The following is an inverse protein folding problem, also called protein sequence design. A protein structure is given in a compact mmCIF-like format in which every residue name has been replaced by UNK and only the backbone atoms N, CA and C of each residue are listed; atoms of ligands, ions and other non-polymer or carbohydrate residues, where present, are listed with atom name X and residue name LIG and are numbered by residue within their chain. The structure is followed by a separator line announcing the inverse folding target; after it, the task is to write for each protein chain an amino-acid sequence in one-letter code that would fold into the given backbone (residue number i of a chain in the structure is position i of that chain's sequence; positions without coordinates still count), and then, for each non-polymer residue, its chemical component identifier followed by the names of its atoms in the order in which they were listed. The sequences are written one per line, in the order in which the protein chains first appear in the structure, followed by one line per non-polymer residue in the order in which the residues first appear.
data_IF_426106620470
#
_entry.id   IF_426106620470
#
_cell.length_a   1.000
_cell.length_b   1.000
_cell.length_c   1.000
_cell.angle_alpha   90.00
_cell.angle_beta   90.00
_cell.angle_gamma   90.00
#
_symmetry.space_group_name_H-M   'P 1'
#
loop_
_entity.id
_entity.type
_entity.pdbx_description
1 polymer ?
#
# COMPACT_ATOMS: atom_id res chain seq x y z
N UNK A 1 -9.81 -16.58 12.01
CA UNK A 1 -9.84 -17.66 11.74
C UNK A 1 -9.47 -18.11 10.16
N UNK A 2 -9.94 -17.98 9.57
CA UNK A 2 -9.64 -18.46 8.35
C UNK A 2 -8.77 -18.67 8.04
N UNK A 3 -7.46 -17.20 8.33
CA UNK A 3 -6.25 -17.70 7.57
C UNK A 3 -5.43 -18.63 8.78
N UNK A 4 -6.01 -18.53 9.91
CA UNK A 4 -5.34 -19.43 11.23
C UNK A 4 -5.95 -20.99 10.79
N UNK A 5 -7.08 -21.24 10.05
CA UNK A 5 -7.73 -22.65 9.67
C UNK A 5 -6.98 -23.14 8.43
N UNK A 6 -6.93 -22.27 7.45
CA UNK A 6 -6.22 -22.50 6.63
C UNK A 6 -4.84 -22.47 5.70
N UNK A 7 -3.98 -21.20 6.34
CA UNK A 7 -3.04 -21.07 6.31
C UNK A 7 -1.71 -22.10 6.71
N UNK A 8 -1.22 -22.51 5.22
CA UNK A 8 0.24 -23.59 4.94
C UNK A 8 1.71 -23.06 5.28
N UNK A 9 2.28 -24.03 5.25
CA UNK A 9 3.94 -23.41 5.25
C UNK A 9 4.26 -21.99 3.67
N UNK A 10 3.67 -22.56 2.44
CA UNK A 10 3.92 -22.23 1.51
C UNK A 10 2.72 -20.89 1.01
N UNK A 11 2.06 -20.25 2.31
CA UNK A 11 0.77 -19.62 2.03
C UNK A 11 1.89 -18.12 2.59
N UNK A 12 1.13 -16.99 1.46
CA UNK A 12 1.87 -15.60 1.97
C UNK A 12 0.58 -15.01 2.08
N UNK A 13 0.30 -13.87 3.39
CA UNK A 13 -0.39 -13.53 3.14
C UNK A 13 -0.29 -12.08 3.12
N UNK A 14 -0.66 -10.88 2.50
CA UNK A 14 -0.50 -9.99 1.58
C UNK A 14 -2.21 -9.28 2.51
N UNK A 15 -2.32 -8.04 3.33
CA UNK A 15 -3.11 -7.65 3.78
C UNK A 15 -2.98 -5.76 3.36
N UNK A 16 -4.28 -5.58 2.22
CA UNK A 16 -4.49 -3.79 2.32
C UNK A 16 -5.69 -3.37 2.85
N UNK A 17 -5.34 -3.07 3.86
CA UNK A 17 -6.38 -1.84 4.86
C UNK A 17 -6.90 -0.90 4.14
N UNK A 18 -7.89 -1.86 3.80
CA UNK A 18 -8.66 -0.73 2.81
C UNK A 18 -9.74 0.07 3.61
N UNK A 19 -9.22 1.00 4.47
CA UNK A 19 -10.54 1.84 5.57
C UNK A 19 -10.61 3.07 5.53
N UNK A 20 -9.77 4.41 4.42
CA UNK A 20 -9.89 5.30 4.24
C UNK A 20 -8.58 6.08 3.95
N UNK A 21 -8.96 7.45 3.44
CA UNK A 21 -7.68 8.33 2.40
C UNK A 21 -8.13 9.59 3.06
N UNK A 22 -6.30 10.42 2.59
CA UNK A 22 -6.62 11.83 2.98
C UNK A 22 -6.99 12.17 4.36
N UNK A 23 -6.90 11.31 5.25
CA UNK A 23 -6.64 11.68 6.91
C UNK A 23 -8.65 11.33 7.52
N UNK A 24 -9.40 10.81 6.78
CA UNK A 24 -10.64 10.31 6.47
C UNK A 24 -11.03 9.12 6.19
N UNK A 25 -11.49 8.28 7.29
CA UNK A 25 -11.95 6.78 7.20
C UNK A 25 -13.45 6.78 6.27
N UNK A 26 -13.12 6.46 5.45
CA UNK A 26 -14.71 5.46 4.78
C UNK A 26 -15.73 5.43 6.29
N UNK A 27 -17.31 5.93 5.98
CA UNK A 27 -18.47 5.76 6.39
C UNK A 27 -18.54 4.30 6.90
N UNK A 28 -18.14 3.60 6.61
CA UNK A 28 -18.53 2.18 6.74
C UNK A 28 -17.27 1.31 7.75
N UNK A 29 -16.48 2.53 7.96
CA UNK A 29 -15.25 2.19 9.17
C UNK A 29 -15.03 3.00 10.65
N UNK A 30 -15.37 1.87 11.77
CA UNK A 30 -16.22 2.31 13.14
C UNK A 30 -14.58 1.84 13.19
N UNK A 31 -14.49 1.98 15.18
CA UNK A 31 -13.41 1.46 15.85
C UNK A 31 -13.13 -0.34 15.67
N UNK A 32 -14.48 -1.20 16.05
CA UNK A 32 -14.36 -2.01 15.98
C UNK A 32 -13.74 -2.99 14.85
N UNK A 33 -13.83 -2.25 13.17
CA UNK A 33 -12.88 -2.25 11.99
C UNK A 33 -11.67 -2.53 12.66
N UNK A 34 -11.16 -1.21 12.83
CA UNK A 34 -10.08 -0.84 13.06
C UNK A 34 -9.50 -2.17 13.99
N UNK A 35 -9.99 -2.31 15.16
CA UNK A 35 -9.07 -3.33 15.64
C UNK A 35 -9.03 -5.25 15.41
N UNK A 36 -10.32 -5.31 14.37
CA UNK A 36 -10.15 -6.58 13.85
C UNK A 36 -8.99 -6.69 12.69
N UNK A 37 -8.67 -5.19 11.94
CA UNK A 37 -7.62 -5.03 11.42
C UNK A 37 -6.44 -5.17 11.55
N UNK A 38 -6.41 -4.49 13.03
CA UNK A 38 -5.06 -4.50 14.37
C UNK A 38 -4.84 -6.26 14.09
N UNK A 39 -6.31 -7.02 14.40
CA UNK A 39 -5.98 -8.30 14.93
C UNK A 39 -5.57 -9.35 13.72
N UNK A 40 -5.64 -9.12 12.20
CA UNK A 40 -5.47 -9.53 11.15
C UNK A 40 -4.14 -9.00 10.45
N UNK A 41 -3.16 -7.85 11.29
CA UNK A 41 -1.87 -7.99 11.40
C UNK A 41 -0.93 -9.06 11.36
N UNK A 42 -1.28 -9.93 12.77
CA UNK A 42 -0.51 -10.44 12.81
C UNK A 42 0.16 -11.96 12.29
N UNK A 43 -1.02 -11.66 11.01
CA UNK A 43 -1.13 -13.22 10.03
C UNK A 43 -0.06 -12.93 8.96
N UNK A 44 -0.28 -11.19 8.76
CA UNK A 44 0.56 -10.60 7.44
C UNK A 44 2.03 -10.30 7.81
N UNK A 45 2.12 -11.40 6.08
CA UNK A 45 3.38 -11.37 6.03
C UNK A 45 4.08 -10.25 5.24
N UNK A 46 2.78 -9.24 4.75
CA UNK A 46 3.29 -7.82 4.14
C UNK A 46 1.59 -7.13 4.27
N UNK A 47 2.00 -5.80 4.80
CA UNK A 47 0.71 -5.04 4.80
C UNK A 47 1.00 -3.67 3.65
N UNK A 48 -0.37 -3.11 3.48
CA UNK A 48 0.35 -2.09 2.45
C UNK A 48 -0.86 -0.48 2.66
N UNK A 49 -0.61 -0.61 3.87
CA UNK A 49 -0.98 0.82 4.35
C UNK A 49 -1.10 1.91 3.80
N UNK A 50 -2.22 2.84 3.28
CA UNK A 50 -1.78 4.57 3.21
C UNK A 50 -1.52 4.85 4.10
N UNK A 51 -1.10 6.39 4.79
CA UNK A 51 -0.64 6.92 5.29
C UNK A 51 -2.31 7.39 6.45
N UNK A 52 -2.98 7.69 6.07
CA UNK A 52 -4.74 7.42 6.71
C UNK A 52 -4.67 6.08 7.66
N UNK A 53 -4.50 5.08 7.24
CA UNK A 53 -5.01 3.74 7.22
C UNK A 53 -3.56 3.35 8.59
N UNK A 54 -2.19 3.86 8.10
CA UNK A 54 -1.12 3.57 9.28
C UNK A 54 -1.59 4.00 10.11
N UNK A 55 -1.88 5.82 10.23
CA UNK A 55 -2.20 6.34 11.21
C UNK A 55 -3.37 5.72 11.86
N UNK A 56 -4.25 5.30 11.67
CA UNK A 56 -5.46 4.82 12.14
C UNK A 56 -5.07 3.38 12.88
N UNK A 57 -4.27 2.47 12.18
CA UNK A 57 -4.43 1.29 13.18
C UNK A 57 -2.59 1.60 14.09
N UNK A 58 -2.15 2.46 14.56
CA UNK A 58 -1.10 2.91 15.01
C UNK A 58 -1.41 3.75 16.10
N UNK A 59 -3.21 4.95 16.22
CA UNK A 59 -3.34 5.48 17.25
C UNK A 59 -2.63 6.78 17.12
N UNK A 60 -2.02 7.10 15.84
CA UNK A 60 -1.36 8.35 15.06
C UNK A 60 -1.86 9.39 14.41
N UNK A 61 -1.96 10.72 15.58
CA UNK A 61 -2.53 11.21 15.06
C UNK A 61 -2.47 11.91 13.35
N UNK A 62 -3.51 12.09 12.17
CA UNK A 62 -2.96 11.89 10.75
C UNK A 62 -2.56 13.63 11.00
N UNK A 63 -1.70 14.03 9.98
CA UNK A 63 -1.31 15.40 9.71
C UNK A 63 -1.01 15.39 7.91
N UNK A 64 -1.55 16.38 7.05
CA UNK A 64 -2.01 16.29 5.75
C UNK A 64 -0.06 16.56 5.65
N UNK A 65 0.50 17.04 6.33
CA UNK A 65 2.13 17.63 5.66
C UNK A 65 2.90 17.22 6.74
N UNK A 66 4.35 17.69 7.23
CA UNK A 66 5.26 17.58 7.79
C UNK A 66 5.79 15.86 8.12
N UNK A 67 5.70 15.01 7.73
CA UNK A 67 6.14 13.90 7.44
C UNK A 67 7.70 13.93 7.34
N UNK A 68 8.26 13.89 8.12
CA UNK A 68 9.96 13.41 7.93
C UNK A 68 10.29 12.13 7.46
N UNK A 69 11.20 11.66 7.37
CA UNK A 69 11.46 10.22 6.89
C UNK A 69 11.17 9.39 8.27
N UNK A 70 12.28 9.66 9.28
CA UNK A 70 12.08 9.78 10.82
C UNK A 70 10.90 9.63 11.54
N UNK A 71 9.62 10.43 11.65
CA UNK A 71 8.03 9.88 11.75
C UNK A 71 7.98 8.40 10.77
N UNK A 72 7.96 8.60 9.21
CA UNK A 72 7.47 7.95 8.62
C UNK A 72 8.07 6.39 9.05
N UNK A 73 9.50 6.30 9.61
CA UNK A 73 10.47 5.06 10.16
C UNK A 73 9.27 4.67 11.49
N UNK A 74 9.13 5.67 12.36
CA UNK A 74 8.64 5.56 13.46
C UNK A 74 7.12 5.11 12.75
N UNK A 75 6.64 5.54 12.28
CA UNK A 75 5.16 4.83 11.74
C UNK A 75 5.25 3.51 11.68
N UNK A 76 5.68 2.93 10.76
CA UNK A 76 6.70 2.30 10.00
C UNK A 76 6.38 0.47 11.12
N UNK A 77 7.38 1.67 12.55
CA UNK A 77 7.86 0.59 13.20
C UNK A 77 6.77 0.05 13.89
N UNK A 78 5.89 0.63 14.44
CA UNK A 78 4.58 1.04 15.27
C UNK A 78 3.51 -0.35 14.59
N UNK A 79 3.37 -0.44 13.46
CA UNK A 79 3.18 -1.45 12.35
C UNK A 79 3.44 -3.06 12.58
N UNK A 80 4.85 -2.62 12.50
CA UNK A 80 5.72 -4.27 12.98
C UNK A 80 5.36 -4.73 14.62
N UNK A 81 5.04 -3.51 15.24
CA UNK A 81 4.38 -4.09 17.02
C UNK A 81 2.94 -4.48 16.87
N UNK A 82 1.82 -4.15 15.80
CA UNK A 82 0.85 -5.28 16.03
C UNK A 82 1.09 -6.33 14.92
N UNK A 83 2.54 -6.52 14.37
CA UNK A 83 2.68 -8.24 13.81
C UNK A 83 3.49 -8.30 12.61
N UNK A 84 2.33 -7.57 11.61
CA UNK A 84 3.25 -7.22 10.30
C UNK A 84 4.85 -7.55 10.21
N UNK A 85 5.53 -8.62 8.92
CA UNK A 85 6.24 -9.00 9.23
C UNK A 85 7.17 -7.72 8.11
N UNK A 86 6.14 -7.37 7.22
CA UNK A 86 6.65 -6.29 6.04
C UNK A 86 5.58 -5.27 6.25
N UNK A 87 6.32 -4.00 5.97
CA UNK A 87 5.12 -2.50 6.20
C UNK A 87 5.91 -2.28 4.57
N UNK A 88 4.92 -1.88 3.93
CA UNK A 88 4.91 -0.78 2.48
C UNK A 88 3.89 0.46 3.06
N UNK A 89 4.10 1.22 3.59
CA UNK A 89 3.43 2.29 3.93
C UNK A 89 3.23 3.21 2.35
N UNK A 90 2.42 3.31 1.87
CA UNK A 90 2.33 3.96 0.32
C UNK A 90 1.57 4.99 0.18
N UNK A 91 1.61 5.86 -1.02
CA UNK A 91 0.81 6.97 -1.25
C UNK A 91 1.49 7.90 -0.19
N UNK A 92 1.93 8.45 0.62
CA UNK A 92 2.90 9.40 0.78
C UNK A 92 3.77 10.52 -0.03
N UNK A 93 2.74 11.73 -0.34
CA UNK A 93 3.01 12.73 -1.05
C UNK A 93 3.88 13.54 -0.39
N UNK A 94 4.97 14.12 -1.51
CA UNK A 94 6.27 14.99 -0.94
C UNK A 94 6.20 16.07 -2.13
N UNK A 95 5.91 16.94 -2.19
CA UNK A 95 5.63 18.00 -3.14
C UNK A 95 5.40 17.44 -4.21
N UNK A 96 6.07 17.19 -6.01
CA UNK A 96 6.08 16.39 -7.02
C UNK A 96 6.22 15.39 -6.79
N UNK A 97 6.58 14.82 -5.54
CA UNK A 97 6.95 12.70 -5.67
C UNK A 97 6.06 12.44 -4.65
N UNK A 98 5.55 10.99 -4.80
CA UNK A 98 4.84 10.03 -3.75
C UNK A 98 6.38 8.84 -3.48
N UNK A 99 6.36 8.73 -2.59
CA UNK A 99 7.13 7.94 -1.57
C UNK A 99 6.34 7.04 -1.09
N UNK A 100 6.97 5.73 -1.34
CA UNK A 100 6.69 4.41 -0.92
C UNK A 100 7.37 3.79 0.17
N UNK A 101 7.52 3.45 1.90
CA UNK A 101 8.48 3.10 2.55
C UNK A 101 8.24 1.70 2.45
N UNK A 102 9.17 0.75 2.27
CA UNK A 102 9.55 -0.44 2.53
C UNK A 102 10.05 -0.63 3.98
N UNK A 103 9.32 -1.41 4.79
CA UNK A 103 10.39 -1.75 6.07
C UNK A 103 9.80 -2.89 6.41
N UNK A 104 11.03 -3.73 5.91
CA UNK A 104 11.09 -5.38 6.72
C UNK A 104 11.46 -5.24 7.89
N UNK A 105 11.30 -6.29 8.55
CA UNK A 105 11.35 -6.39 10.30
C UNK A 105 12.84 -6.55 10.34
N UNK A 106 13.50 -6.18 10.94
CA UNK A 106 15.01 -5.95 11.53
C UNK A 106 16.04 -5.48 10.32
N UNK A 107 15.32 -4.66 9.32
CA UNK A 107 15.98 -3.92 8.69
C UNK A 107 15.79 -2.48 8.35
N UNK A 108 17.03 -1.62 8.42
CA UNK A 108 16.30 -0.53 7.94
C UNK A 108 15.17 0.02 7.00
N UNK A 109 14.64 0.44 6.94
CA UNK A 109 13.40 1.15 6.00
C UNK A 109 14.23 1.81 4.89
N UNK A 110 13.39 1.71 3.44
CA UNK A 110 14.57 2.02 2.16
C UNK A 110 12.82 2.82 2.02
N UNK A 111 13.00 3.87 1.44
CA UNK A 111 12.36 5.03 0.53
C UNK A 111 12.19 5.14 -0.71
N UNK A 112 11.50 4.57 -1.04
CA UNK A 112 11.19 4.50 -2.84
C UNK A 112 10.07 6.00 -3.42
N UNK A 113 10.85 6.69 -3.89
CA UNK A 113 10.61 7.82 -4.76
C UNK A 113 9.70 7.86 -6.06
N UNK A 114 8.79 8.14 -6.62
CA UNK A 114 7.85 8.16 -8.16
C UNK A 114 7.63 9.83 -8.36
N UNK A 115 7.74 10.14 -9.24
CA UNK A 115 6.89 11.33 -9.83
C UNK A 115 5.82 11.32 -9.30
N UNK A 116 4.94 12.25 -8.61
CA UNK A 116 3.61 12.60 -8.48
C UNK A 116 3.07 12.82 -9.72
N UNK A 117 1.62 11.74 -10.23
CA UNK A 117 0.84 12.26 -11.55
C UNK A 117 -0.67 12.65 -10.78
N UNK A 118 -1.02 13.67 -11.31
CA UNK A 118 -2.31 14.10 -10.65
C UNK A 118 -3.62 13.45 -11.38
N UNK A 119 -4.32 13.28 -10.10
CA UNK A 119 -5.60 12.46 -10.34
C UNK A 119 -5.87 11.15 -9.26
N UNK A 120 -7.51 11.50 -8.78
CA UNK A 120 -7.52 10.96 -7.45
C UNK A 120 -8.57 9.64 -8.21
N UNK A 121 -7.95 8.74 -8.70
CA UNK A 121 -8.70 7.72 -9.33
C UNK A 121 -8.97 6.39 -8.40
N UNK A 122 -9.99 5.93 -7.95
CA UNK A 122 -10.60 4.97 -7.38
C UNK A 122 -9.77 3.74 -7.84
N UNK A 123 -9.06 3.04 -6.86
CA UNK A 123 -8.15 1.29 -7.23
C UNK A 123 -6.75 1.44 -7.39
N UNK A 124 -6.04 2.71 -7.42
CA UNK A 124 -4.45 2.66 -7.21
C UNK A 124 -3.70 2.19 -6.09
N UNK A 125 -4.48 1.72 -4.85
CA UNK A 125 -4.29 0.76 -3.83
C UNK A 125 -4.37 -0.25 -4.65
N UNK A 126 -5.54 -1.03 -4.62
CA UNK A 126 -5.81 -2.02 -4.91
C UNK A 126 -4.87 -2.70 -5.85
N UNK A 127 -4.92 -2.11 -7.15
CA UNK A 127 -3.69 -2.16 -8.20
C UNK A 127 -2.42 -2.18 -7.91
N UNK A 128 -2.06 -1.41 -7.36
CA UNK A 128 -0.46 -1.20 -6.07
C UNK A 128 -0.12 -2.87 -5.43
N UNK A 129 -1.28 -3.01 -4.51
CA UNK A 129 -1.18 -4.66 -3.90
C UNK A 129 -1.09 -5.91 -4.50
N UNK A 130 -2.33 -5.62 -5.58
CA UNK A 130 -2.25 -6.92 -6.72
C UNK A 130 -0.87 -7.16 -7.37
N UNK A 131 -0.13 -6.40 -7.89
CA UNK A 131 1.40 -6.40 -8.39
C UNK A 131 1.95 -6.68 -7.29
N UNK A 132 2.55 -5.84 -6.04
CA UNK A 132 3.02 -6.39 -4.65
C UNK A 132 2.87 -8.30 -4.83
N UNK A 133 1.35 -8.53 -4.43
CA UNK A 133 0.73 -10.03 -4.16
C UNK A 133 1.53 -10.92 -5.14
N UNK A 134 1.33 -10.39 -6.48
CA UNK A 134 1.80 -11.40 -7.70
C UNK A 134 3.74 -11.21 -7.90
N UNK A 135 4.22 -10.06 -7.22
CA UNK A 135 5.41 -10.35 -6.86
C UNK A 135 5.94 -10.78 -6.25
N UNK A 136 4.89 -11.17 -4.68
CA UNK A 136 5.41 -12.30 -3.76
C UNK A 136 5.56 -13.40 -3.89
N UNK A 137 4.70 -13.73 -4.40
CA UNK A 137 4.14 -15.62 -5.29
C UNK A 137 5.33 -15.66 -6.19
N UNK A 138 5.76 -14.77 -6.83
CA UNK A 138 6.74 -15.13 -7.75
C UNK A 138 8.32 -15.20 -6.99
N UNK A 139 8.75 -14.77 -5.41
CA UNK A 139 9.58 -14.47 -5.11
C UNK A 139 10.61 -12.98 -5.54
N UNK A 140 9.70 -12.49 -5.99
CA UNK A 140 10.41 -10.91 -6.02
C UNK A 140 10.94 -10.07 -5.16
N UNK A 141 12.51 -9.67 -5.02
CA UNK A 141 12.91 -8.94 -3.48
C UNK A 141 11.68 -7.54 -3.80
N UNK A 142 11.39 -7.37 -2.29
CA UNK A 142 10.56 -6.78 -1.72
C UNK A 142 10.69 -5.01 -2.53
N UNK A 143 11.98 -4.75 -2.68
CA UNK A 143 12.18 -3.52 -3.46
C UNK A 143 11.65 -3.10 -4.87
N UNK A 144 12.03 -4.33 -5.37
CA UNK A 144 11.81 -4.43 -6.93
C UNK A 144 10.75 -4.82 -7.06
N UNK A 145 9.39 -5.17 -6.55
CA UNK A 145 8.17 -5.29 -6.04
C UNK A 145 7.66 -4.20 -6.44
N UNK A 146 7.87 -3.47 -5.43
CA UNK A 146 7.44 -1.76 -4.99
C UNK A 146 7.77 -0.75 -6.12
N UNK A 147 9.13 -0.98 -7.09
CA UNK A 147 8.94 -0.64 -7.74
C UNK A 147 8.56 -0.72 -8.75
N UNK A 148 7.89 -1.65 -9.45
CA UNK A 148 7.24 -2.40 -10.53
C UNK A 148 5.78 -2.00 -9.91
N UNK A 149 5.08 -2.13 -8.96
CA UNK A 149 3.84 -1.69 -8.33
C UNK A 149 3.50 -0.40 -8.81
N UNK A 150 4.42 0.52 -8.24
CA UNK A 150 4.62 1.95 -8.64
C UNK A 150 5.14 2.38 -9.61
N UNK A 151 5.89 1.70 -10.80
CA UNK A 151 5.88 2.02 -12.11
C UNK A 151 4.30 1.98 -12.62
N UNK A 152 4.23 0.76 -12.04
CA UNK A 152 2.65 -0.06 -12.96
C UNK A 152 1.19 1.18 -13.02
N UNK A 153 1.52 0.99 -11.29
CA UNK A 153 -0.01 2.09 -11.20
C UNK A 153 -0.20 2.89 -11.68
N UNK A 154 1.35 4.16 -11.71
CA UNK A 154 1.72 5.23 -12.32
C UNK A 154 1.60 5.57 -13.56
N UNK A 155 1.65 3.73 -14.62
CA UNK A 155 1.20 3.99 -15.62
C UNK A 155 -0.06 3.75 -16.17
N UNK A 156 -1.04 3.38 -15.42
CA UNK A 156 -2.25 3.36 -15.05
C UNK A 156 -3.28 4.46 -15.36
N UNK A 157 -2.60 5.35 -14.05
CA UNK A 157 -3.14 6.86 -13.57
C UNK A 157 -2.70 8.16 -15.13
N UNK A 158 -1.77 7.71 -15.81
CA UNK A 158 -1.47 8.58 -16.89
C UNK A 158 -2.28 8.13 -18.07
N UNK A 159 -2.57 6.70 -18.53
CA UNK A 159 -2.95 6.30 -19.25
C UNK A 159 -4.86 6.55 -19.20
N UNK A 160 -5.04 6.55 -17.93
CA UNK A 160 -6.60 6.91 -17.29
C UNK A 160 -6.95 8.78 -18.02
N UNK A 161 -6.19 9.34 -17.33
CA UNK A 161 -5.77 10.62 -17.47
C UNK A 161 -5.90 10.95 -19.31
N UNK A 162 -5.07 10.06 -20.50
CA UNK A 162 -4.78 10.20 -21.32
C UNK A 162 -6.08 9.91 -22.55
N UNK A 163 -7.28 8.63 -21.70
CA UNK A 163 -8.10 8.23 -22.31
C UNK A 163 -9.31 9.64 -21.42
N UNK A 164 -9.17 10.58 -21.10
CA UNK A 164 -9.95 10.93 -20.24
C UNK A 164 -11.27 10.31 -19.35
N UNK A 165 -11.13 9.14 -18.83
CA UNK A 165 -12.09 8.69 -18.80
C UNK A 165 -12.38 9.23 -16.60
N UNK A 166 -13.30 9.03 -16.45
CA UNK A 166 -13.84 10.12 -15.46
C UNK A 166 -13.35 9.70 -14.00
N UNK A 167 -13.13 10.36 -13.01
CA UNK A 167 -12.20 9.91 -12.10
C UNK A 167 -13.08 8.62 -11.08
N UNK A 168 -14.31 8.77 -11.14
CA UNK A 168 -15.30 7.73 -10.47
C UNK A 168 -15.24 6.32 -10.93
N UNK A 169 -14.70 6.21 -12.33
CA UNK A 169 -14.57 5.04 -12.86
C UNK A 169 -13.70 4.08 -13.24
N UNK A 170 -12.54 4.75 -11.90
CA UNK A 170 -11.39 3.83 -11.81
C UNK A 170 -10.24 4.23 -12.80
N UNK A 171 -9.43 3.74 -12.41
CA UNK A 171 -8.68 3.15 -13.58
C UNK A 171 -8.89 2.28 -14.71
N UNK A 172 -7.84 2.78 -16.00
CA UNK A 172 -8.33 1.90 -16.84
C UNK A 172 -6.87 1.21 -17.19
N UNK A 173 -7.50 0.37 -16.68
CA UNK A 173 -6.21 -1.13 -16.02
C UNK A 173 -5.81 -1.98 -17.25
N UNK A 174 -6.79 -2.41 -18.03
CA UNK A 174 -6.96 -3.25 -19.54
C UNK A 174 -6.19 -2.80 -20.31
N UNK A 175 -6.30 -1.26 -20.75
CA UNK A 175 -5.29 -0.47 -21.12
C UNK A 175 -3.93 -0.97 -20.70
N UNK A 176 -3.32 -1.07 -19.82
CA UNK A 176 -2.07 -1.04 -19.52
C UNK A 176 -1.10 -2.17 -18.94
N UNK A 177 -2.19 -3.79 -18.81
CA UNK A 177 -1.59 -4.79 -18.79
C UNK A 177 -0.63 -5.74 -19.69
N UNK A 178 -0.38 -5.19 -20.76
CA UNK A 178 0.41 -5.33 -21.50
C UNK A 178 2.08 -4.96 -20.93
N UNK A 179 1.62 -3.78 -20.56
CA UNK A 179 3.34 -3.33 -19.71
C UNK A 179 4.07 -3.98 -18.78
N UNK A 180 2.70 -4.80 -17.85
CA UNK A 180 3.70 -5.64 -16.52
C UNK A 180 4.57 -6.80 -17.17
N UNK A 181 4.06 -7.18 -18.69
CA UNK A 181 4.85 -8.30 -18.88
C UNK A 181 6.55 -7.54 -19.33
N UNK A 182 6.70 -6.77 -19.49
CA UNK A 182 8.22 -5.91 -19.58
C UNK A 182 8.30 -5.54 -18.45
N UNK A 183 8.40 -5.66 -17.48
CA UNK A 183 8.66 -5.76 -15.95
C UNK A 183 8.47 -6.83 -15.44
N UNK A 184 8.62 -7.62 -16.06
CA UNK A 184 9.10 -8.98 -15.54
C UNK A 184 10.29 -9.84 -15.76
#
# INVERSE_FOLDING_TARGET
DFIRDFKRENTQVLVDPTMGDHGHLYSVCDEDLIEAMRELMQYADVVTPNLTEACALTDTLYQENGWSKRKLSDLTWKLHLLGARSVILTGVVKGKQILNVIHERGKEPVFHATKFVAGNYHGTGDVFAAVIGASMVRGVPMEEAVRRAAAFTKKCVEKTEELGAPEQDGLCLEACLSYLTKLS
#
